data_IF_494532093914
#
_entry.id   IF_494532093914
#
_cell.length_a   1.000
_cell.length_b   1.000
_cell.length_c   1.000
_cell.angle_alpha   90.00
_cell.angle_beta   90.00
_cell.angle_gamma   90.00
#
_symmetry.space_group_name_H-M   'P 1'
#
loop_
_entity.id
_entity.type
_entity.pdbx_description
1 polymer ?
#
# COMPACT_ATOMS: atom_id res chain seq x y z
N UNK A 1 -13.51 -4.52 12.09
CA UNK A 1 -13.14 -5.66 12.89
C UNK A 1 -14.33 -6.47 13.71
N UNK A 2 -14.12 -7.41 13.66
CA UNK A 2 -15.42 -8.45 13.91
C UNK A 2 -14.68 -8.00 15.58
N UNK A 3 -16.40 -7.83 16.22
CA UNK A 3 -16.15 -7.31 17.08
C UNK A 3 -17.40 -8.11 18.34
N UNK A 4 -16.98 -9.01 19.06
CA UNK A 4 -17.80 -9.59 19.97
C UNK A 4 -18.09 -9.11 21.69
N UNK A 5 -19.26 -8.43 21.98
CA UNK A 5 -19.21 -7.76 22.99
C UNK A 5 -20.44 -8.41 23.85
N UNK A 6 -19.99 -8.74 25.07
CA UNK A 6 -21.19 -9.11 25.63
C UNK A 6 -21.27 -8.41 26.86
N UNK A 7 -22.38 -8.27 27.37
CA UNK A 7 -22.71 -7.25 29.02
C UNK A 7 -22.79 -8.53 29.32
N UNK A 8 -21.80 -8.07 31.09
CA UNK A 8 -21.59 -9.10 32.19
C UNK A 8 -22.48 -7.87 33.21
N UNK A 9 -22.61 -8.31 34.39
CA UNK A 9 -22.74 -8.30 36.05
C UNK A 9 -21.26 -7.94 36.03
N UNK A 10 -21.60 -6.52 37.77
CA UNK A 10 -20.34 -6.20 37.73
C UNK A 10 -19.39 -7.69 38.58
N UNK A 11 -20.66 -8.64 39.30
CA UNK A 11 -19.59 -9.84 40.07
C UNK A 11 -18.87 -10.54 39.07
N UNK A 12 -19.74 -10.81 37.50
CA UNK A 12 -19.30 -11.56 37.31
C UNK A 12 -17.74 -10.93 36.37
N UNK A 13 -17.93 -9.67 35.82
CA UNK A 13 -16.58 -9.15 35.57
C UNK A 13 -15.14 -8.77 36.72
N UNK A 14 -15.56 -8.66 37.59
CA UNK A 14 -15.03 -9.24 39.10
C UNK A 14 -14.19 -10.40 39.15
N UNK A 15 -15.15 -11.41 39.26
CA UNK A 15 -14.37 -12.85 38.86
C UNK A 15 -13.68 -13.08 37.91
N UNK A 16 -13.73 -12.28 36.44
CA UNK A 16 -13.42 -13.08 35.37
C UNK A 16 -12.01 -12.11 35.35
N UNK A 17 -11.88 -11.06 35.99
CA UNK A 17 -10.60 -10.19 36.07
C UNK A 17 -9.87 -11.08 37.25
N UNK A 18 -9.92 -11.38 38.08
CA UNK A 18 -9.58 -11.98 38.87
C UNK A 18 -8.61 -13.20 38.59
N UNK A 19 -9.47 -14.15 37.85
CA UNK A 19 -9.36 -15.57 37.00
C UNK A 19 -7.98 -15.03 36.10
N UNK A 20 -8.17 -13.89 35.26
CA UNK A 20 -7.03 -13.31 34.46
C UNK A 20 -5.99 -13.36 35.53
N UNK A 21 -5.95 -12.68 36.36
CA UNK A 21 -4.55 -12.53 37.34
C UNK A 21 -3.90 -13.46 37.76
N UNK A 22 -4.91 -14.53 38.61
CA UNK A 22 -4.42 -15.85 38.84
C UNK A 22 -3.70 -16.37 37.98
N UNK A 23 -4.43 -16.73 36.31
CA UNK A 23 -3.34 -16.84 35.29
C UNK A 23 -2.60 -16.46 34.79
N UNK A 24 -1.63 -14.80 35.31
CA UNK A 24 -0.99 -14.24 34.89
C UNK A 24 -1.22 -13.86 33.63
N UNK A 25 -2.56 -13.22 33.35
CA UNK A 25 -3.18 -13.20 31.95
C UNK A 25 -3.99 -11.61 32.41
N UNK A 26 -3.66 -10.89 31.27
CA UNK A 26 -5.13 -9.72 30.69
C UNK A 26 -6.61 -10.36 30.54
N UNK A 27 -7.30 -9.55 30.99
CA UNK A 27 -8.86 -10.06 30.82
C UNK A 27 -9.17 -10.29 28.73
N UNK A 28 -8.61 -9.65 28.37
CA UNK A 28 -8.60 -9.86 26.95
C UNK A 28 -7.59 -11.34 26.46
N UNK A 29 -6.40 -11.31 26.91
CA UNK A 29 -6.03 -12.72 26.68
C UNK A 29 -6.70 -13.64 26.96
N UNK A 30 -7.11 -13.77 28.12
CA UNK A 30 -8.12 -14.86 29.08
C UNK A 30 -9.53 -15.07 28.00
N UNK A 31 -10.10 -13.83 27.62
CA UNK A 31 -11.02 -13.60 27.00
C UNK A 31 -10.62 -14.43 25.53
N UNK A 32 -9.73 -14.40 24.70
CA UNK A 32 -9.02 -15.46 23.90
C UNK A 32 -8.82 -16.66 23.56
N UNK A 33 -8.51 -16.80 25.00
CA UNK A 33 -7.88 -18.21 24.88
C UNK A 33 -9.67 -19.08 25.25
N UNK A 34 -10.51 -18.63 25.83
CA UNK A 34 -11.84 -18.92 25.92
C UNK A 34 -12.63 -18.95 24.58
N UNK A 35 -12.42 -18.09 23.72
CA UNK A 35 -12.91 -18.28 23.02
C UNK A 35 -12.67 -19.39 21.67
N UNK A 36 -11.22 -19.44 22.01
CA UNK A 36 -10.35 -20.33 21.01
C UNK A 36 -10.37 -21.39 21.26
N UNK A 37 -10.39 -21.67 22.37
CA UNK A 37 -11.05 -23.10 23.17
C UNK A 37 -12.54 -23.78 23.15
N UNK A 38 -13.45 -22.89 22.71
CA UNK A 38 -14.58 -23.24 22.27
C UNK A 38 -15.06 -23.13 20.86
N UNK A 39 -13.89 -22.82 19.83
CA UNK A 39 -13.92 -22.44 18.51
C UNK A 39 -13.02 -23.97 18.06
N UNK A 40 -12.01 -24.63 18.90
CA UNK A 40 -11.26 -25.78 18.29
C UNK A 40 -11.92 -26.94 17.83
N UNK A 41 -13.17 -26.74 18.00
CA UNK A 41 -14.22 -28.06 17.80
C UNK A 41 -15.20 -27.57 16.49
N UNK A 42 -15.06 -26.54 15.93
CA UNK A 42 -15.97 -25.94 14.64
C UNK A 42 -14.95 -24.95 13.61
N UNK A 43 -13.55 -25.74 13.65
CA UNK A 43 -13.12 -25.25 12.81
C UNK A 43 -13.42 -25.95 11.37
N UNK A 44 -14.33 -25.65 10.35
CA UNK A 44 -14.10 -26.01 9.07
C UNK A 44 -13.32 -25.54 8.73
N UNK A 45 -11.82 -26.38 8.07
CA UNK A 45 -10.92 -25.52 6.95
C UNK A 45 -11.69 -24.24 5.88
N UNK A 46 -11.17 -23.00 6.69
CA UNK A 46 -10.64 -21.82 6.10
C UNK A 46 -9.52 -21.34 6.02
N UNK A 47 -7.88 -21.63 5.28
CA UNK A 47 -7.23 -21.35 5.30
C UNK A 47 -7.62 -19.75 4.03
N UNK A 48 -8.04 -18.79 4.53
CA UNK A 48 -7.92 -17.38 4.32
C UNK A 48 -6.65 -17.22 5.57
N UNK A 49 -5.38 -16.65 5.06
CA UNK A 49 -4.43 -16.43 5.54
C UNK A 49 -4.97 -14.73 5.55
N UNK A 50 -5.24 -14.46 6.70
CA UNK A 50 -5.86 -13.36 7.24
C UNK A 50 -4.48 -12.50 7.85
N UNK A 51 -4.06 -11.80 6.93
CA UNK A 51 -2.73 -10.83 7.31
C UNK A 51 -3.53 -10.32 8.49
N UNK A 52 -2.71 -10.38 9.64
CA UNK A 52 -2.53 -10.55 11.01
C UNK A 52 -1.93 -8.66 10.80
N UNK A 53 -3.39 -7.86 11.10
CA UNK A 53 -2.46 -6.62 10.90
C UNK A 53 -2.33 -5.81 12.96
N UNK A 54 -0.99 -5.90 12.96
CA UNK A 54 -0.64 -5.57 13.84
C UNK A 54 -0.72 -3.81 14.42
N UNK A 55 -1.34 -3.43 15.13
CA UNK A 55 -1.77 -2.00 15.31
C UNK A 55 -0.33 -1.00 16.71
N UNK A 56 0.17 -0.50 16.56
CA UNK A 56 0.78 0.16 17.12
C UNK A 56 -0.29 1.65 17.09
N UNK A 57 -0.15 2.37 18.78
CA UNK A 57 -0.62 3.41 18.91
C UNK A 57 0.38 4.87 19.13
N UNK A 58 1.07 5.67 18.60
CA UNK A 58 1.95 6.81 19.32
C UNK A 58 1.17 7.65 19.57
N UNK A 59 1.85 8.25 20.25
CA UNK A 59 1.28 9.82 21.32
C UNK A 59 2.30 11.08 20.39
N UNK A 60 1.99 12.23 20.18
CA UNK A 60 2.85 13.33 20.16
C UNK A 60 2.64 13.88 21.04
N UNK A 61 3.34 15.17 21.09
CA UNK A 61 3.11 16.62 21.58
C UNK A 61 1.98 17.57 20.34
N UNK A 62 1.42 18.49 20.97
CA UNK A 62 0.76 18.88 19.85
C UNK A 62 1.54 19.79 18.88
N UNK A 63 2.70 20.21 19.32
CA UNK A 63 3.34 21.01 18.36
C UNK A 63 4.15 19.69 16.90
N UNK A 64 4.43 18.57 17.30
CA UNK A 64 4.57 17.55 16.74
C UNK A 64 3.76 17.24 15.49
N UNK A 65 2.53 17.16 16.07
CA UNK A 65 1.29 16.22 15.74
C UNK A 65 0.80 17.50 14.61
N UNK A 66 1.05 18.86 14.67
CA UNK A 66 1.02 19.80 14.10
C UNK A 66 1.84 20.07 12.77
N UNK A 67 3.22 19.81 13.19
CA UNK A 67 4.43 19.56 11.91
C UNK A 67 3.71 18.52 11.22
N UNK A 68 3.82 17.27 12.11
CA UNK A 68 3.02 16.02 11.09
C UNK A 68 2.67 16.22 10.10
N UNK A 69 0.85 16.95 10.36
CA UNK A 69 -0.15 17.21 9.26
C UNK A 69 0.25 17.88 8.17
N UNK A 70 1.24 19.21 8.46
CA UNK A 70 1.44 20.11 7.52
C UNK A 70 2.50 19.31 6.32
N UNK A 71 3.69 18.60 7.05
CA UNK A 71 4.61 17.74 6.95
C UNK A 71 3.67 16.89 5.65
N UNK A 72 2.94 16.37 6.26
CA UNK A 72 2.55 15.14 5.33
C UNK A 72 1.35 15.29 4.08
N UNK A 73 0.66 16.67 4.03
CA UNK A 73 0.07 17.48 3.27
C UNK A 73 1.02 17.61 2.15
N UNK A 74 2.16 18.54 2.69
CA UNK A 74 3.20 19.13 1.56
C UNK A 74 3.92 18.07 0.70
N UNK A 75 3.98 16.88 1.48
CA UNK A 75 3.80 15.64 0.85
C UNK A 75 3.49 14.70 -0.08
N UNK A 76 1.31 14.96 -0.28
CA UNK A 76 0.80 14.58 -1.29
C UNK A 76 -0.22 13.67 -0.66
N UNK A 77 0.35 13.53 0.87
CA UNK A 77 -0.59 12.49 1.28
C UNK A 77 -2.02 13.05 2.00
N UNK A 78 -2.80 12.80 1.97
CA UNK A 78 -4.54 12.92 2.24
C UNK A 78 -4.76 12.17 3.72
N UNK A 79 -3.78 11.60 4.13
CA UNK A 79 -3.89 11.31 5.85
C UNK A 79 -2.37 11.13 6.06
N UNK A 80 -2.15 11.84 7.44
CA UNK A 80 -1.12 11.68 7.91
C UNK A 80 -0.47 10.08 8.24
N UNK A 81 -1.19 9.62 8.78
CA UNK A 81 -1.14 8.27 9.41
C UNK A 81 -0.74 7.30 7.98
N UNK A 82 -0.52 7.43 6.56
CA UNK A 82 -0.76 7.03 5.88
C UNK A 82 1.26 7.78 4.99
N UNK A 83 1.07 8.59 5.62
CA UNK A 83 2.59 8.99 5.55
C UNK A 83 3.71 8.80 6.66
N UNK A 84 3.50 8.54 7.57
CA UNK A 84 3.67 7.46 9.21
C UNK A 84 4.10 6.26 8.34
N UNK A 85 3.39 5.39 7.94
CA UNK A 85 3.31 3.93 7.25
C UNK A 85 4.18 3.87 6.32
N UNK A 86 4.24 4.89 5.39
CA UNK A 86 5.10 5.22 4.24
C UNK A 86 6.56 5.15 4.87
N UNK A 87 6.56 6.47 5.51
CA UNK A 87 7.90 6.10 6.01
C UNK A 87 8.43 5.37 6.93
N UNK A 88 7.93 4.48 7.34
CA UNK A 88 8.06 3.70 8.32
C UNK A 88 8.64 2.22 6.71
N UNK A 89 8.01 2.03 6.03
CA UNK A 89 7.76 1.32 5.04
C UNK A 89 9.47 1.98 3.95
N UNK A 90 9.44 2.60 3.90
CA UNK A 90 11.08 3.32 2.82
C UNK A 90 12.17 2.87 4.10
N UNK A 91 11.83 3.40 4.97
CA UNK A 91 12.99 3.07 5.71
C UNK A 91 12.97 1.10 6.27
N UNK A 92 12.34 0.84 6.77
CA UNK A 92 12.65 -0.40 6.78
C UNK A 92 12.57 -1.52 5.91
N UNK A 93 12.06 -1.05 4.68
CA UNK A 93 11.94 -2.48 3.60
C UNK A 93 12.01 -1.76 2.35
N UNK A 94 12.84 -0.20 2.08
CA UNK A 94 13.27 0.39 0.89
C UNK A 94 11.81 0.14 0.08
N UNK A 95 11.07 -0.11 0.23
CA UNK A 95 9.61 -0.03 -0.56
C UNK A 95 9.49 1.67 -0.79
N UNK A 96 8.80 1.81 -2.32
CA UNK A 96 8.78 3.27 -2.85
C UNK A 96 6.63 3.16 -1.67
N UNK A 97 6.45 4.09 -1.39
CA UNK A 97 5.33 4.89 -0.30
C UNK A 97 4.91 5.63 -1.70
N UNK A 98 3.96 6.11 -2.36
CA UNK A 98 3.45 6.55 -2.92
C UNK A 98 1.92 7.44 -2.49
N UNK A 99 2.31 8.65 -2.61
CA UNK A 99 1.19 9.94 -2.42
C UNK A 99 0.03 9.83 -3.13
N UNK A 100 -1.19 9.97 -3.03
CA UNK A 100 -2.28 10.23 -3.93
C UNK A 100 -2.26 10.58 -5.49
N UNK A 101 -1.51 11.77 -5.69
CA UNK A 101 -1.31 11.99 -7.09
C UNK A 101 -0.13 11.35 -7.52
N UNK A 102 0.89 11.04 -7.08
CA UNK A 102 1.14 10.07 -7.50
C UNK A 102 0.75 8.83 -8.03
N UNK A 103 0.37 8.48 -7.06
CA UNK A 103 -0.73 7.27 -7.87
C UNK A 103 -1.53 7.74 -9.04
N UNK A 104 -2.06 9.10 -9.22
CA UNK A 104 -2.95 9.16 -9.79
C UNK A 104 -1.82 9.16 -11.00
N UNK A 105 -0.55 10.26 -11.17
CA UNK A 105 -0.02 10.13 -12.28
C UNK A 105 1.00 8.87 -12.50
N UNK A 106 1.14 7.93 -12.09
CA UNK A 106 1.21 6.42 -12.19
C UNK A 106 0.03 5.68 -12.97
N UNK A 107 -1.08 6.04 -12.86
CA UNK A 107 -2.17 5.22 -12.92
C UNK A 107 -2.04 5.90 -15.12
N UNK A 108 -2.24 7.23 -15.32
CA UNK A 108 -2.10 8.24 -16.18
C UNK A 108 -1.20 7.81 -17.24
N UNK A 109 -0.22 7.16 -16.23
CA UNK A 109 1.25 7.03 -16.98
C UNK A 109 1.04 5.26 -17.78
N UNK A 110 0.43 4.50 -16.83
CA UNK A 110 -0.21 3.21 -17.23
C UNK A 110 -0.79 3.16 -18.35
N UNK A 111 -2.17 4.30 -18.23
CA UNK A 111 -3.17 4.34 -19.65
C UNK A 111 -1.95 5.10 -21.14
N UNK A 112 -1.51 5.61 -20.67
CA UNK A 112 -0.21 6.01 -21.89
C UNK A 112 0.52 4.80 -22.86
N UNK A 113 0.90 4.04 -21.57
CA UNK A 113 1.52 2.86 -21.93
C UNK A 113 0.74 2.29 -22.75
N UNK A 114 -0.61 1.68 -22.17
CA UNK A 114 -1.58 0.25 -22.64
C UNK A 114 -1.88 1.67 -24.64
N UNK A 115 -1.45 2.65 -24.78
CA UNK A 115 -2.16 3.21 -26.16
C UNK A 115 -0.78 3.03 -26.62
N UNK A 116 -0.07 3.47 -26.72
CA UNK A 116 1.35 2.85 -26.53
C UNK A 116 1.50 1.31 -27.29
N UNK A 117 1.05 0.19 -26.48
CA UNK A 117 0.71 -1.00 -27.15
C UNK A 117 -0.18 -1.44 -28.05
N UNK A 118 -1.36 -0.10 -27.96
CA UNK A 118 -2.43 -0.80 -29.02
C UNK A 118 -1.84 -0.06 -30.06
N UNK A 119 -1.06 0.90 -30.47
CA UNK A 119 -0.34 1.63 -31.51
C UNK A 119 0.58 0.98 -32.16
N UNK A 120 1.07 0.15 -31.04
CA UNK A 120 2.10 -1.07 -31.76
C UNK A 120 1.79 -2.00 -32.47
N UNK A 121 0.43 -2.45 -32.16
CA UNK A 121 -0.20 -4.13 -32.65
C UNK A 121 -1.00 -3.71 -33.73
N UNK A 122 -1.29 -2.23 -34.01
CA UNK A 122 -2.01 -2.08 -34.78
C UNK A 122 -0.65 -1.82 -36.30
N UNK A 123 0.08 -1.07 -35.74
CA UNK A 123 1.27 -1.33 -36.99
C UNK A 123 1.69 -2.37 -37.20
N UNK A 124 2.05 -3.11 -36.35
CA UNK A 124 2.37 -4.63 -36.40
C UNK A 124 1.51 -5.58 -37.16
N UNK A 125 -0.38 -5.62 -37.09
CA UNK A 125 -0.78 -5.90 -38.26
C UNK A 125 -1.11 -5.27 -39.50
N UNK A 126 -0.63 -4.12 -39.53
CA UNK A 126 -0.62 -3.76 -40.94
C UNK A 126 0.80 -4.07 -41.42
N UNK A 127 1.50 -4.33 -41.15
CA UNK A 127 3.20 -4.88 -41.86
C UNK A 127 2.84 -6.14 -42.13
N UNK A 128 1.98 -7.09 -41.32
CA UNK A 128 1.61 -8.37 -41.64
C UNK A 128 0.71 -8.49 -42.67
N UNK A 129 -0.11 -7.24 -43.01
CA UNK A 129 -0.95 -7.25 -44.10
C UNK A 129 -0.17 -7.15 -45.41
N UNK A 130 0.56 -6.38 -45.43
CA UNK A 130 0.78 -5.35 -46.53
C UNK A 130 2.47 -5.71 -46.89
N UNK A 131 2.79 -6.38 -47.57
CA UNK A 131 4.13 -6.81 -48.19
C UNK A 131 4.90 -5.53 -49.35
N UNK A 132 4.14 -4.87 -50.03
CA UNK A 132 4.53 -3.84 -51.12
C UNK A 132 4.74 -2.55 -50.02
N UNK A 133 6.25 -2.13 -50.00
CA UNK A 133 6.94 -0.90 -49.94
C UNK A 133 6.45 0.45 -49.28
N UNK A 134 6.01 0.35 -48.04
CA UNK A 134 5.81 1.19 -47.39
C UNK A 134 6.39 1.17 -46.35
N UNK A 135 7.99 0.57 -46.27
CA UNK A 135 8.86 0.20 -44.77
C UNK A 135 9.50 1.18 -44.55
N UNK A 136 9.28 2.02 -44.88
CA UNK A 136 9.91 3.64 -44.40
C UNK A 136 9.61 4.60 -43.50
N UNK A 137 8.00 4.63 -44.02
CA UNK A 137 7.15 5.51 -43.25
C UNK A 137 6.64 4.48 -41.53
N UNK A 138 6.54 3.30 -42.00
CA UNK A 138 6.33 2.33 -40.61
C UNK A 138 7.60 2.71 -39.70
N UNK A 139 8.71 2.47 -40.20
CA UNK A 139 9.86 2.90 -39.30
C UNK A 139 10.19 4.47 -38.39
N UNK A 140 9.48 5.15 -39.20
CA UNK A 140 9.13 6.52 -38.28
C UNK A 140 8.35 6.53 -37.54
N UNK A 141 6.98 5.84 -37.65
CA UNK A 141 6.47 5.54 -37.05
C UNK A 141 6.61 4.78 -35.25
N UNK A 142 7.19 3.88 -35.65
CA UNK A 142 7.89 2.71 -34.68
C UNK A 142 8.82 3.67 -34.03
N UNK A 143 9.28 4.54 -34.36
CA UNK A 143 10.92 5.29 -33.53
C UNK A 143 10.01 6.14 -32.79
N UNK A 144 9.44 6.44 -33.37
CA UNK A 144 8.06 7.72 -32.99
C UNK A 144 7.56 6.90 -31.01
N UNK A 145 7.20 5.96 -31.59
CA UNK A 145 6.67 4.87 -30.10
C UNK A 145 7.57 4.79 -29.46
N UNK A 146 8.77 4.16 -30.15
CA UNK A 146 10.03 3.94 -29.24
C UNK A 146 10.64 5.15 -27.94
N UNK A 147 10.78 6.48 -29.28
CA UNK A 147 11.25 7.67 -28.02
C UNK A 147 10.11 8.02 -27.00
N UNK A 148 8.84 8.02 -27.42
CA UNK A 148 7.56 8.45 -26.43
C UNK A 148 7.91 7.34 -25.26
N UNK A 149 8.49 5.90 -25.71
CA UNK A 149 8.11 5.04 -24.07
C UNK A 149 9.42 5.40 -23.41
N UNK A 150 10.90 5.42 -24.01
CA UNK A 150 11.63 6.28 -23.46
C UNK A 150 11.41 7.21 -22.42
N UNK A 151 10.65 8.44 -22.87
CA UNK A 151 10.64 9.74 -22.10
C UNK A 151 10.12 9.10 -21.00
N UNK A 152 8.71 8.12 -21.32
CA UNK A 152 7.79 7.57 -20.26
C UNK A 152 8.33 6.41 -19.30
N UNK A 153 9.41 5.90 -19.41
CA UNK A 153 9.97 5.22 -18.79
C UNK A 153 11.17 5.93 -17.47
N UNK A 154 11.20 7.04 -18.50
CA UNK A 154 12.30 7.97 -16.96
C UNK A 154 11.54 9.33 -16.46
N UNK A 155 10.25 9.25 -16.77
CA UNK A 155 9.30 9.84 -15.51
C UNK A 155 8.89 8.35 -14.64
N UNK A 156 8.37 7.57 -15.08
CA UNK A 156 8.15 6.51 -14.06
C UNK A 156 9.53 6.15 -13.01
N UNK A 157 10.54 6.09 -13.55
CA UNK A 157 11.88 6.51 -12.48
C UNK A 157 11.86 7.09 -11.82
N UNK A 158 11.80 8.85 -12.05
CA UNK A 158 12.04 9.26 -11.32
C UNK A 158 10.93 9.48 -10.44
N UNK A 159 9.74 8.87 -10.51
CA UNK A 159 8.85 8.78 -9.33
C UNK A 159 9.11 7.86 -8.36
N UNK A 160 9.58 6.71 -9.01
CA UNK A 160 10.32 6.09 -8.14
C UNK A 160 11.39 6.15 -7.22
N UNK A 161 12.23 7.20 -7.91
CA UNK A 161 13.15 7.48 -7.16
C UNK A 161 12.86 8.69 -5.80
N UNK A 162 12.19 9.24 -5.99
CA UNK A 162 11.44 10.42 -5.80
C UNK A 162 10.49 10.15 -4.10
N UNK A 163 10.32 8.66 -4.70
CA UNK A 163 9.31 7.88 -3.43
C UNK A 163 10.39 7.38 -2.57
N UNK A 164 11.22 7.06 -3.07
CA UNK A 164 12.43 6.08 -2.18
C UNK A 164 12.82 7.09 -1.30
N UNK A 165 13.23 8.44 -2.03
CA UNK A 165 14.44 9.18 -1.54
C UNK A 165 13.87 10.84 -1.45
N UNK A 166 12.50 10.52 -0.78
CA UNK A 166 11.59 11.60 -0.09
C UNK A 166 11.69 11.58 1.41
N UNK A 167 12.68 10.76 1.72
CA UNK A 167 12.67 10.05 3.55
C UNK A 167 14.26 9.99 3.49
N UNK A 168 15.18 9.98 2.66
CA UNK A 168 16.72 9.63 3.14
C UNK A 168 17.08 11.52 4.16
N UNK A 169 17.51 10.70 4.76
CA UNK A 169 18.29 12.09 5.68
C UNK A 169 19.87 12.08 4.85
N UNK A 170 20.14 12.86 4.26
CA UNK A 170 21.53 13.33 4.01
C UNK A 170 21.95 13.25 5.16
N UNK A 171 23.25 12.02 5.34
CA UNK A 171 24.08 12.01 6.34
C UNK A 171 25.28 13.33 5.94
N UNK A 172 24.93 14.44 6.83
CA UNK A 172 25.97 15.51 7.05
C UNK A 172 27.07 14.87 8.07
#
# INVERSE_FOLDING_TARGET
MPIIKAEVDKEQKTAFRNLAKSQGMTETELLRQMINQATDAAVVDSEEKIERNNRTTISFTEQEFNRLIQRSRADGFSKHTAWIVGLVRTVLFRQPSFSTSEIDVLRESNREIAAIGRNLNQIARAINADFRDESRIKRAEIKAIADSFAVHKKQVFRLIDQSLNRWSVDDE
#
